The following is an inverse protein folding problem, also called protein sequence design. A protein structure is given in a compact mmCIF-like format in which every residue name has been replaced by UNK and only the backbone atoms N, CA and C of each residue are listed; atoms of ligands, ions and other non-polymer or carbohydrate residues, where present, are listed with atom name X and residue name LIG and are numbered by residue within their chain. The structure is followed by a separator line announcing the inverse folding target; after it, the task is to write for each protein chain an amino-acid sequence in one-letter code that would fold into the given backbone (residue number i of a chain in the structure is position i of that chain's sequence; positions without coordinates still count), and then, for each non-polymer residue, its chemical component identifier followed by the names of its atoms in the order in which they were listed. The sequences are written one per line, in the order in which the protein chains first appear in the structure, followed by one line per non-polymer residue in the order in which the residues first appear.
data_IF_022196047960
#
_entry.id   IF_022196047960
#
_cell.length_a   1.000
_cell.length_b   1.000
_cell.length_c   1.000
_cell.angle_alpha   90.00
_cell.angle_beta   90.00
_cell.angle_gamma   90.00
#
_symmetry.space_group_name_H-M   'P 1'
#
loop_
_entity.id
_entity.type
_entity.pdbx_description
1 polymer ?
#
# COMPACT_ATOMS: atom_id res chain seq x y z
N UNK A 1 -7.13 37.11 3.46
CA UNK A 1 -8.24 36.07 3.46
C UNK A 1 -7.33 34.88 3.68
N UNK A 2 -7.85 33.83 4.63
CA UNK A 2 -7.29 32.43 4.54
C UNK A 2 -8.03 31.33 4.46
N UNK A 3 -7.89 30.40 3.91
CA UNK A 3 -8.83 29.08 3.84
C UNK A 3 -8.38 27.96 4.73
N UNK A 4 -9.00 27.46 5.09
CA UNK A 4 -9.03 26.66 6.31
C UNK A 4 -8.02 25.25 5.19
N UNK A 5 -7.00 24.92 6.62
CA UNK A 5 -5.89 24.03 5.78
C UNK A 5 -5.10 24.83 4.71
N UNK A 6 -4.94 26.02 4.35
CA UNK A 6 -3.93 27.07 3.89
C UNK A 6 -2.67 27.00 4.59
N UNK A 7 -1.54 26.88 3.96
CA UNK A 7 -0.30 26.68 4.78
C UNK A 7 0.55 28.69 5.32
N UNK A 8 0.44 28.56 6.53
CA UNK A 8 0.59 29.98 7.11
C UNK A 8 1.73 30.21 7.35
N UNK A 9 2.38 29.28 7.98
CA UNK A 9 4.18 30.25 8.01
C UNK A 9 4.60 28.29 7.82
N UNK A 10 6.37 28.28 7.55
CA UNK A 10 6.68 27.53 7.32
C UNK A 10 7.74 27.58 8.59
N UNK A 11 7.87 26.49 9.28
CA UNK A 11 9.08 26.46 10.54
C UNK A 11 10.11 25.09 10.08
N UNK A 12 11.17 26.12 10.23
CA UNK A 12 12.50 25.17 10.10
C UNK A 12 12.99 24.55 11.38
N UNK A 13 13.38 22.80 11.57
CA UNK A 13 14.23 23.02 12.54
C UNK A 13 15.56 22.84 12.06
N UNK A 14 16.69 22.09 12.72
CA UNK A 14 18.03 21.42 12.53
C UNK A 14 17.60 20.13 11.73
N UNK A 15 16.34 19.77 11.82
CA UNK A 15 15.81 18.39 10.97
C UNK A 15 14.79 18.43 10.06
N UNK A 16 14.03 19.01 9.99
CA UNK A 16 13.21 19.53 9.16
C UNK A 16 12.21 20.52 8.74
N UNK A 17 12.15 20.72 7.48
CA UNK A 17 10.94 21.90 7.15
C UNK A 17 9.56 21.73 7.46
N UNK A 18 8.34 22.08 8.06
CA UNK A 18 7.23 21.83 8.48
C UNK A 18 6.13 22.97 7.91
N UNK A 19 5.19 22.90 7.16
CA UNK A 19 4.31 23.90 7.27
C UNK A 19 3.40 23.70 7.97
N UNK A 20 2.61 24.90 8.41
CA UNK A 20 1.72 24.88 9.69
C UNK A 20 0.65 25.29 8.78
N UNK A 21 -0.29 24.70 8.69
CA UNK A 21 -1.83 24.80 8.26
C UNK A 21 -2.57 25.71 9.18
N UNK A 22 -3.27 26.21 8.40
CA UNK A 22 -4.36 26.90 8.94
C UNK A 22 -5.46 26.22 9.77
N UNK A 23 -6.13 26.23 11.34
CA UNK A 23 -7.16 25.60 11.71
C UNK A 23 -8.91 25.83 11.13
N UNK A 24 -8.35 27.14 11.10
CA UNK A 24 -9.97 27.86 10.72
C UNK A 24 -9.56 28.98 9.03
N UNK A 25 -10.98 29.02 8.48
CA UNK A 25 -10.87 29.91 7.43
C UNK A 25 -11.07 31.67 8.26
N UNK A 26 -10.87 32.80 7.93
CA UNK A 26 -11.00 33.98 8.28
C UNK A 26 -9.78 34.84 7.41
N UNK A 27 -9.83 36.14 8.17
CA UNK A 27 -8.84 36.91 7.55
C UNK A 27 -7.98 37.36 8.73
N UNK A 28 -6.80 37.66 8.57
CA UNK A 28 -5.42 37.69 9.47
C UNK A 28 -5.72 39.31 9.62
N UNK A 29 -6.09 39.23 10.93
CA UNK A 29 -5.87 40.74 11.25
C UNK A 29 -4.02 41.10 12.14
N UNK A 30 -3.32 40.56 12.48
CA UNK A 30 -2.00 40.46 13.05
C UNK A 30 -1.52 38.92 12.71
N UNK A 31 -0.10 39.36 12.55
CA UNK A 31 0.99 38.48 12.32
C UNK A 31 2.01 38.57 13.95
N UNK A 32 2.22 38.06 14.46
CA UNK A 32 2.82 38.02 16.18
C UNK A 32 4.47 37.70 16.12
N UNK A 33 4.44 37.00 14.63
CA UNK A 33 6.35 36.67 14.34
C UNK A 33 6.59 36.82 13.24
N UNK A 34 7.93 37.10 13.35
CA UNK A 34 8.55 37.49 11.55
C UNK A 34 9.41 36.28 11.27
N UNK A 35 10.15 36.12 10.16
CA UNK A 35 11.06 35.36 9.68
C UNK A 35 12.24 35.51 10.67
N UNK A 36 13.10 34.44 10.85
CA UNK A 36 13.79 33.81 11.94
C UNK A 36 13.45 33.88 13.08
N UNK A 37 12.03 34.05 13.61
CA UNK A 37 12.20 34.29 15.19
C UNK A 37 12.03 32.59 15.27
N UNK A 38 12.29 32.55 16.82
CA UNK A 38 12.19 31.29 17.56
C UNK A 38 10.78 30.70 18.07
N UNK A 39 9.94 29.99 17.23
CA UNK A 39 8.75 29.15 17.99
C UNK A 39 8.34 28.06 18.78
N UNK A 40 7.95 28.12 19.24
CA UNK A 40 7.75 26.74 20.12
C UNK A 40 6.33 26.06 20.09
N UNK A 41 6.16 24.58 20.67
CA UNK A 41 4.40 24.43 21.02
C UNK A 41 3.84 25.41 21.45
N UNK A 42 2.82 25.95 21.09
CA UNK A 42 1.44 27.02 21.89
C UNK A 42 2.36 28.45 21.56
N UNK A 43 3.15 29.03 20.97
CA UNK A 43 3.39 30.42 20.56
C UNK A 43 2.31 30.16 19.70
N UNK A 44 1.77 31.86 19.98
CA UNK A 44 0.65 32.46 19.05
C UNK A 44 1.60 33.08 18.25
N UNK A 45 1.16 32.66 16.71
CA UNK A 45 1.31 33.05 15.46
C UNK A 45 1.18 33.80 14.86
N UNK A 46 -0.17 34.38 14.77
CA UNK A 46 -1.25 35.36 14.44
C UNK A 46 -2.61 34.99 14.73
N UNK A 47 -3.32 35.98 14.39
CA UNK A 47 -4.57 36.28 15.05
C UNK A 47 -5.58 36.61 14.15
N UNK A 48 -6.95 35.53 13.86
CA UNK A 48 -7.74 35.16 12.72
C UNK A 48 -8.99 35.86 13.18
N UNK A 49 -9.67 36.71 12.41
CA UNK A 49 -10.96 36.82 12.33
C UNK A 49 -11.98 36.10 12.08
N UNK A 50 -12.49 34.94 12.30
CA UNK A 50 -13.46 33.90 12.13
C UNK A 50 -14.41 34.66 11.27
N UNK A 51 -14.90 34.15 10.52
CA UNK A 51 -16.48 34.76 9.70
C UNK A 51 -17.65 33.52 10.70
N UNK A 52 -18.14 33.71 11.43
CA UNK A 52 -19.02 33.35 12.34
C UNK A 52 -20.31 33.43 11.08
N UNK A 53 -20.81 32.13 10.89
CA UNK A 53 -21.88 31.65 9.69
C UNK A 53 -21.32 31.97 8.23
N UNK A 54 -21.32 30.56 7.72
CA UNK A 54 -21.48 30.50 6.38
C UNK A 54 -21.22 28.63 6.74
N UNK A 55 -22.94 28.42 6.68
CA UNK A 55 -22.94 26.88 5.69
C UNK A 55 -22.73 26.78 4.77
N UNK A 56 -22.57 25.75 3.84
CA UNK A 56 -22.13 25.45 2.65
C UNK A 56 -23.08 26.02 1.42
N UNK A 57 -22.83 27.19 0.96
CA UNK A 57 -24.11 27.45 -0.47
C UNK A 57 -22.54 26.67 -2.05
N UNK A 58 -24.00 26.34 -2.34
CA UNK A 58 -23.40 25.63 -3.73
C UNK A 58 -22.29 26.97 -4.20
N UNK A 59 -21.21 26.00 -5.27
CA UNK A 59 -20.26 26.44 -6.31
C UNK A 59 -21.20 27.19 -6.99
N UNK A 60 -20.69 28.64 -7.23
CA UNK A 60 -21.33 29.61 -8.78
C UNK A 60 -20.02 28.92 -9.47
N UNK A 61 -20.34 28.99 -10.51
CA UNK A 61 -19.84 28.44 -12.17
C UNK A 61 -18.98 29.57 -12.15
N UNK A 62 -18.17 29.70 -12.75
CA UNK A 62 -17.22 29.83 -13.77
C UNK A 62 -17.45 30.12 -14.92
N UNK A 63 -17.35 31.18 -15.84
CA UNK A 63 -17.52 31.12 -17.69
C UNK A 63 -17.16 29.95 -18.37
N UNK A 64 -17.54 29.60 -18.60
CA UNK A 64 -17.04 28.51 -20.40
C UNK A 64 -16.16 29.74 -21.03
N UNK A 65 -15.33 28.74 -21.93
CA UNK A 65 -14.76 29.09 -22.78
C UNK A 65 -15.17 28.09 -24.14
N UNK A 66 -15.58 28.68 -25.16
CA UNK A 66 -15.91 28.66 -26.15
C UNK A 66 -15.96 26.94 -26.72
N UNK A 67 -17.25 26.06 -27.31
CA UNK A 67 -18.09 24.85 -27.70
C UNK A 67 -16.67 24.10 -28.61
N UNK A 68 -15.95 23.39 -28.13
CA UNK A 68 -15.48 22.11 -28.95
C UNK A 68 -16.11 21.28 -29.03
N UNK A 69 -16.23 20.15 -30.16
CA UNK A 69 -17.38 19.33 -30.47
C UNK A 69 -17.17 18.08 -29.46
N UNK A 70 -18.94 17.91 -28.79
CA UNK A 70 -19.36 16.59 -27.90
C UNK A 70 -18.19 15.37 -27.96
N UNK A 71 -18.12 14.56 -27.47
CA UNK A 71 -17.88 13.32 -26.95
C UNK A 71 -19.02 12.70 -26.79
N UNK A 72 -19.38 11.65 -27.63
CA UNK A 72 -20.50 10.95 -27.66
C UNK A 72 -20.92 10.07 -26.47
N UNK A 73 -21.95 10.23 -25.61
CA UNK A 73 -22.47 9.59 -24.37
C UNK A 73 -21.90 8.27 -23.83
N UNK A 74 -21.66 8.74 -22.56
CA UNK A 74 -21.23 7.39 -21.70
C UNK A 74 -21.80 6.46 -21.77
N UNK A 75 -22.28 5.16 -21.66
CA UNK A 75 -23.16 4.73 -21.04
C UNK A 75 -23.72 5.09 -19.56
N UNK A 76 -25.10 5.37 -19.84
CA UNK A 76 -26.03 5.82 -18.14
C UNK A 76 -25.11 4.55 -17.16
N UNK A 77 -24.87 5.67 -15.94
CA UNK A 77 -24.34 4.77 -15.11
C UNK A 77 -26.14 4.13 -14.68
N UNK A 78 -25.80 2.52 -14.23
CA UNK A 78 -27.24 1.88 -14.10
C UNK A 78 -27.43 3.06 -12.38
N UNK A 79 -28.77 2.54 -12.40
CA UNK A 79 -29.32 3.57 -11.19
C UNK A 79 -29.12 2.68 -10.00
N UNK A 80 -28.46 3.90 -9.17
CA UNK A 80 -27.88 3.54 -7.70
C UNK A 80 -29.04 2.67 -7.25
N UNK A 81 -28.87 1.95 -6.84
CA UNK A 81 -29.40 0.26 -6.30
C UNK A 81 -30.16 0.98 -5.16
N UNK A 82 -31.50 1.62 -5.02
CA UNK A 82 -32.34 1.51 -3.58
C UNK A 82 -31.44 0.71 -2.43
N UNK A 83 -31.17 1.27 -1.22
CA UNK A 83 -30.75 0.13 -0.11
C UNK A 83 -32.08 -0.25 0.11
N UNK A 84 -31.10 -1.86 -0.19
CA UNK A 84 -32.47 -2.74 0.44
C UNK A 84 -33.14 -2.31 1.64
N UNK A 85 -34.47 -2.46 1.93
CA UNK A 85 -34.66 -2.11 3.76
C UNK A 85 -33.44 -3.71 4.42
N UNK A 86 -33.11 -3.18 5.25
CA UNK A 86 -32.07 -4.27 6.13
C UNK A 86 -33.05 -5.16 6.48
N UNK A 87 -32.36 -6.25 5.70
CA UNK A 87 -33.48 -7.32 6.31
C UNK A 87 -33.02 -7.74 7.95
N UNK A 88 -33.86 -7.87 8.32
CA UNK A 88 -34.05 -7.87 9.89
C UNK A 88 -33.39 -8.84 10.05
N UNK A 89 -32.14 -8.55 10.87
CA UNK A 89 -30.91 -9.29 11.17
C UNK A 89 -31.93 -10.70 11.87
N UNK A 90 -30.88 -12.02 11.41
CA UNK A 90 -31.84 -12.95 11.78
C UNK A 90 -31.20 -13.15 13.38
N UNK A 91 -31.82 -13.90 14.17
CA UNK A 91 -31.39 -13.80 15.57
C UNK A 91 -30.10 -14.02 15.60
N UNK A 92 -29.34 -13.83 16.07
CA UNK A 92 -27.76 -13.89 15.94
C UNK A 92 -27.42 -14.76 17.06
N UNK A 93 -26.64 -16.14 16.97
CA UNK A 93 -26.87 -17.08 17.91
C UNK A 93 -26.01 -16.24 19.12
N UNK A 94 -26.67 -16.79 20.13
CA UNK A 94 -26.25 -16.16 21.22
C UNK A 94 -24.98 -16.32 21.88
N UNK A 95 -23.69 -16.29 21.85
CA UNK A 95 -22.88 -16.93 22.61
C UNK A 95 -22.88 -16.87 24.50
N UNK A 96 -23.03 -18.45 24.70
CA UNK A 96 -23.24 -18.50 25.96
C UNK A 96 -21.90 -18.98 26.82
N UNK A 97 -20.58 -18.86 26.11
CA UNK A 97 -19.66 -19.56 26.74
C UNK A 97 -18.74 -18.29 27.55
N UNK A 98 -17.38 -18.75 28.00
CA UNK A 98 -16.70 -17.79 28.86
C UNK A 98 -16.23 -16.56 28.07
N UNK A 99 -16.04 -15.25 28.59
CA UNK A 99 -15.59 -14.26 27.88
C UNK A 99 -14.29 -13.56 28.72
N UNK A 100 -13.16 -13.78 27.78
CA UNK A 100 -11.90 -13.70 28.19
C UNK A 100 -11.46 -11.70 28.00
N UNK A 101 -11.93 -11.41 27.41
CA UNK A 101 -11.45 -9.87 27.66
C UNK A 101 -13.17 -9.19 26.94
N UNK A 102 -12.98 -8.17 27.63
CA UNK A 102 -14.08 -7.33 27.20
C UNK A 102 -13.72 -6.25 26.31
N UNK A 103 -14.30 -5.54 25.53
CA UNK A 103 -13.67 -4.26 24.28
C UNK A 103 -14.83 -3.30 23.83
N UNK A 104 -15.02 -2.06 23.32
CA UNK A 104 -16.07 -1.19 22.83
C UNK A 104 -15.72 -1.60 21.37
N UNK A 105 -14.49 -1.45 21.06
CA UNK A 105 -14.14 -1.86 19.43
C UNK A 105 -13.66 -2.64 19.57
N UNK A 106 -13.65 -3.81 18.63
CA UNK A 106 -12.59 -4.91 18.27
C UNK A 106 -12.02 -4.55 16.59
N UNK A 107 -10.71 -4.57 16.32
CA UNK A 107 -10.84 -4.03 15.04
C UNK A 107 -9.83 -5.94 14.55
N UNK A 108 -10.42 -6.43 13.75
CA UNK A 108 -10.16 -7.56 13.14
C UNK A 108 -8.67 -7.23 11.77
N UNK A 109 -7.31 -6.99 12.05
CA UNK A 109 -6.41 -7.02 10.96
C UNK A 109 -5.67 -5.64 11.87
N UNK A 110 -4.09 -5.91 11.66
CA UNK A 110 -2.82 -4.99 12.29
C UNK A 110 -2.43 -4.23 10.51
N UNK A 111 -3.07 -4.62 9.70
CA UNK A 111 -2.47 -3.63 8.27
C UNK A 111 -3.05 -1.89 8.80
N UNK A 112 -2.73 -1.04 7.67
CA UNK A 112 -2.71 0.53 7.88
C UNK A 112 -4.40 0.60 8.17
N UNK A 113 -5.59 0.19 7.70
CA UNK A 113 -6.54 0.70 7.93
C UNK A 113 -6.86 -0.13 9.71
N UNK A 114 -6.29 -1.09 9.92
CA UNK A 114 -6.79 -1.51 11.44
C UNK A 114 -6.10 -0.73 12.44
N UNK A 115 -4.70 -0.42 12.26
CA UNK A 115 -4.20 0.19 13.50
C UNK A 115 -4.73 1.40 13.45
N UNK A 116 -5.00 2.05 12.22
CA UNK A 116 -5.05 3.57 12.59
C UNK A 116 -6.58 3.88 13.23
N UNK A 117 -7.48 2.62 12.67
CA UNK A 117 -8.95 2.83 13.42
C UNK A 117 -8.87 2.51 14.66
N UNK A 118 -7.88 1.13 15.12
CA UNK A 118 -7.59 1.25 16.65
C UNK A 118 -7.00 2.05 17.34
N UNK A 119 -5.87 2.73 16.52
CA UNK A 119 -5.30 4.15 17.15
C UNK A 119 -6.53 5.21 17.89
N UNK A 120 -7.40 5.10 16.28
CA UNK A 120 -8.10 6.65 16.03
C UNK A 120 -9.35 6.16 17.67
N UNK A 121 -9.80 5.30 17.55
CA UNK A 121 -10.75 4.60 18.55
C UNK A 121 -10.71 5.01 20.16
N UNK A 122 -9.30 4.57 20.00
CA UNK A 122 -8.21 4.75 21.89
C UNK A 122 -8.17 6.21 21.95
N UNK A 123 -7.88 6.42 21.21
CA UNK A 123 -7.02 8.48 21.42
C UNK A 123 -8.85 8.96 21.82
N UNK A 124 -9.92 8.45 21.29
CA UNK A 124 -11.23 8.91 21.75
C UNK A 124 -11.74 8.56 22.98
N UNK A 125 -11.07 8.01 23.70
CA UNK A 125 -11.11 7.02 25.08
C UNK A 125 -11.78 5.73 25.12
N UNK A 126 -12.39 4.39 24.11
CA UNK A 126 -12.95 3.71 24.21
C UNK A 126 -11.57 3.15 24.30
N UNK A 127 -12.04 1.34 24.92
CA UNK A 127 -11.30 0.37 25.04
C UNK A 127 -11.27 -0.65 23.90
N UNK A 128 -10.34 -0.82 22.93
CA UNK A 128 -9.91 -1.04 21.82
C UNK A 128 -8.98 -2.40 22.06
N UNK A 129 -9.72 -3.70 21.43
CA UNK A 129 -8.52 -4.89 20.72
C UNK A 129 -8.50 -4.79 19.41
N UNK A 130 -7.19 -5.01 19.14
CA UNK A 130 -6.28 -5.30 17.74
C UNK A 130 -6.34 -6.71 17.74
N UNK A 131 -6.90 -7.85 16.85
CA UNK A 131 -6.46 -8.84 16.71
C UNK A 131 -5.62 -8.36 14.62
N UNK A 132 -4.65 -9.44 15.53
CA UNK A 132 -3.21 -9.78 14.66
C UNK A 132 -2.81 -11.11 14.41
N UNK A 133 -2.88 -11.79 13.18
CA UNK A 133 -2.04 -12.93 12.96
C UNK A 133 -0.77 -13.06 13.37
N UNK A 134 -0.17 -12.14 12.08
CA UNK A 134 1.31 -12.24 12.22
C UNK A 134 1.74 -11.84 13.74
N UNK A 135 3.14 -12.14 13.85
CA UNK A 135 4.33 -11.39 14.55
C UNK A 135 3.85 -9.75 15.26
N UNK A 136 3.67 -8.96 13.86
CA UNK A 136 4.06 -7.44 13.38
C UNK A 136 2.84 -7.21 13.23
N UNK A 137 2.84 -5.28 13.25
CA UNK A 137 1.53 -4.81 13.31
C UNK A 137 1.98 -3.95 11.72
N UNK A 138 1.27 -3.79 10.96
CA UNK A 138 1.75 -2.92 9.57
C UNK A 138 1.12 -3.69 8.58
N UNK A 139 0.43 -4.90 8.58
CA UNK A 139 0.05 -5.78 7.85
C UNK A 139 1.01 -5.75 6.31
N UNK A 140 0.25 -6.01 5.21
CA UNK A 140 1.36 -6.02 4.04
C UNK A 140 1.71 -5.31 3.85
N UNK A 141 0.99 -3.77 3.74
CA UNK A 141 1.96 -2.61 3.58
C UNK A 141 3.85 -2.28 3.98
N UNK A 142 3.40 -2.52 5.65
CA UNK A 142 5.11 -2.50 6.27
C UNK A 142 5.73 -3.52 5.77
N UNK A 143 5.18 -4.91 6.34
CA UNK A 143 5.91 -5.90 6.07
C UNK A 143 6.40 -6.87 4.71
N UNK A 144 5.27 -6.50 3.49
CA UNK A 144 6.02 -7.11 2.89
C UNK A 144 4.81 -6.87 1.27
N UNK A 145 5.24 -4.97 1.30
CA UNK A 145 4.21 -4.66 0.59
C UNK A 145 5.11 -3.05 0.26
N UNK A 146 4.15 -1.75 0.64
CA UNK A 146 4.85 -0.80 0.17
C UNK A 146 6.06 -0.21 0.82
N UNK A 147 6.36 -0.15 2.18
CA UNK A 147 7.31 0.26 2.74
C UNK A 147 8.77 -0.79 1.93
N UNK A 148 8.76 -1.98 2.17
CA UNK A 148 10.08 -2.41 1.36
C UNK A 148 9.73 -2.42 -0.45
N UNK A 149 9.19 -2.30 -0.87
CA UNK A 149 9.32 -1.56 -2.32
C UNK A 149 9.78 -0.74 -2.38
N UNK A 150 9.22 0.90 -1.62
CA UNK A 150 9.95 2.26 -1.88
C UNK A 150 11.15 2.35 -0.99
N UNK A 151 11.75 1.49 -0.49
CA UNK A 151 12.96 1.27 0.47
C UNK A 151 13.92 0.70 -0.83
N UNK A 152 13.26 0.19 -1.78
CA UNK A 152 14.12 -0.86 -3.12
C UNK A 152 14.25 -0.03 -4.08
N UNK A 153 13.03 0.58 -4.00
CA UNK A 153 12.95 1.44 -5.13
C UNK A 153 13.66 3.08 -5.05
N UNK A 154 13.60 3.54 -4.26
CA UNK A 154 14.58 4.53 -3.74
C UNK A 154 16.50 4.23 -4.16
N UNK A 155 16.54 2.86 -3.68
CA UNK A 155 17.93 2.66 -3.92
C UNK A 155 18.26 2.24 -5.73
N UNK A 156 17.27 1.75 -6.19
CA UNK A 156 17.15 1.77 -8.27
C UNK A 156 17.00 3.28 -8.54
N UNK A 157 16.06 3.90 -8.17
CA UNK A 157 16.30 5.72 -8.82
C UNK A 157 17.49 6.00 -8.34
N UNK A 158 17.98 6.12 -7.21
CA UNK A 158 19.31 6.46 -6.84
C UNK A 158 20.71 5.51 -8.06
N UNK A 159 20.46 4.30 -8.56
CA UNK A 159 21.45 3.82 -9.54
C UNK A 159 21.27 4.14 -10.82
N UNK A 160 20.01 4.77 -11.05
CA UNK A 160 19.42 5.19 -13.04
C UNK A 160 20.00 6.65 -13.23
N UNK A 161 19.40 7.06 -11.58
CA UNK A 161 20.26 8.86 -11.23
C UNK A 161 21.49 8.65 -12.06
N UNK A 162 22.12 8.02 -11.21
CA UNK A 162 23.44 7.90 -11.71
C UNK A 162 24.44 7.16 -13.11
N UNK A 163 23.01 6.79 -13.85
CA UNK A 163 23.59 6.72 -14.92
C UNK A 163 23.32 7.61 -15.92
N UNK A 164 22.72 8.17 -16.12
CA UNK A 164 21.80 9.15 -16.52
C UNK A 164 23.06 10.57 -16.66
N UNK A 165 24.42 10.31 -15.43
CA UNK A 165 24.86 11.24 -15.19
C UNK A 165 25.88 11.21 -16.64
N UNK A 166 26.33 9.94 -17.39
CA UNK A 166 27.08 9.85 -18.34
C UNK A 166 26.45 10.86 -19.70
N UNK A 167 25.45 10.75 -19.89
CA UNK A 167 24.62 11.90 -20.80
C UNK A 167 25.28 13.33 -20.55
N UNK A 168 25.98 13.56 -19.72
CA UNK A 168 26.07 15.09 -19.06
C UNK A 168 27.75 15.04 -18.78
N UNK A 169 28.17 14.19 -18.98
CA UNK A 169 29.67 13.76 -19.39
C UNK A 169 30.56 13.60 -17.72
N UNK A 170 29.32 12.35 -17.18
CA UNK A 170 29.80 12.51 -15.62
C UNK A 170 30.05 10.73 -15.32
N UNK A 171 30.68 10.05 -15.85
CA UNK A 171 30.79 8.92 -15.83
C UNK A 171 31.47 7.90 -14.19
N UNK A 172 30.80 7.07 -13.95
CA UNK A 172 30.81 6.23 -12.61
C UNK A 172 30.97 5.24 -13.02
N UNK A 173 31.50 4.12 -12.50
CA UNK A 173 31.85 2.83 -12.47
C UNK A 173 30.66 1.96 -12.51
N UNK A 174 30.54 0.97 -13.10
CA UNK A 174 29.57 0.23 -13.15
C UNK A 174 29.24 -0.55 -11.07
N UNK A 175 28.34 -0.07 -10.59
CA UNK A 175 28.33 -0.39 -9.83
C UNK A 175 28.29 -1.71 -8.90
N UNK A 176 29.02 -2.24 -7.61
CA UNK A 176 28.73 -3.87 -7.49
C UNK A 176 27.29 -4.00 -6.34
N UNK A 177 26.58 -4.14 -6.48
CA UNK A 177 25.28 -4.86 -5.49
C UNK A 177 25.38 -5.97 -4.74
N UNK A 178 25.22 -5.92 -3.68
CA UNK A 178 25.51 -6.60 -2.47
C UNK A 178 24.49 -6.71 -2.07
N UNK A 179 23.43 -7.98 -2.57
CA UNK A 179 22.35 -8.27 -2.19
C UNK A 179 21.88 -8.32 -0.63
N UNK A 180 22.92 -9.67 0.22
CA UNK A 180 22.41 -9.57 1.49
C UNK A 180 22.39 -8.25 2.22
N UNK A 181 23.58 -7.15 1.72
CA UNK A 181 23.51 -5.93 2.55
C UNK A 181 21.71 -4.99 1.81
N UNK A 182 21.84 -5.43 0.74
CA UNK A 182 20.59 -4.69 0.71
C UNK A 182 19.18 -4.68 1.37
N UNK A 183 19.10 -6.56 1.41
CA UNK A 183 18.46 -7.30 2.11
C UNK A 183 18.16 -6.25 3.80
N UNK A 184 18.92 -6.41 4.10
CA UNK A 184 19.57 -5.80 5.92
C UNK A 184 18.98 -4.70 5.60
N UNK A 185 19.19 -3.73 4.62
CA UNK A 185 18.87 -2.05 4.52
C UNK A 185 17.37 -2.41 4.66
N UNK A 186 16.40 -3.04 3.64
CA UNK A 186 14.92 -3.41 3.87
C UNK A 186 14.18 -3.51 4.81
N UNK A 187 15.29 -4.57 6.13
CA UNK A 187 14.71 -4.98 7.13
C UNK A 187 14.56 -4.34 8.38
N UNK A 188 15.81 -3.28 8.33
CA UNK A 188 16.20 -2.39 9.27
C UNK A 188 14.71 -1.20 8.88
N UNK A 189 14.71 -0.88 7.72
CA UNK A 189 13.62 0.33 7.61
C UNK A 189 12.03 -0.17 8.01
N UNK A 190 11.58 -1.57 7.71
CA UNK A 190 10.54 -2.57 8.15
C UNK A 190 10.01 -2.28 9.95
N UNK A 191 11.89 -2.92 10.65
CA UNK A 191 11.28 -2.94 11.84
C UNK A 191 11.49 -1.54 12.73
N UNK A 192 11.82 -0.60 12.22
CA UNK A 192 11.98 0.60 12.75
C UNK A 192 10.57 1.01 12.79
N UNK A 193 9.71 0.76 11.82
CA UNK A 193 8.30 1.27 11.50
C UNK A 193 7.42 0.41 12.33
N UNK A 194 7.27 -0.95 12.32
CA UNK A 194 6.63 -1.67 12.86
C UNK A 194 7.00 -1.80 14.35
N UNK A 195 8.11 -1.47 14.80
CA UNK A 195 8.11 -1.17 16.42
C UNK A 195 7.61 0.25 17.08
N UNK A 196 7.64 1.25 15.82
CA UNK A 196 7.25 2.44 16.07
C UNK A 196 5.59 2.01 16.46
N UNK A 197 4.84 1.07 15.41
CA UNK A 197 3.26 0.89 15.24
C UNK A 197 2.88 0.19 16.70
N UNK A 198 4.11 -0.93 17.26
CA UNK A 198 4.10 -1.68 18.82
C UNK A 198 3.70 -0.66 19.90
N UNK A 199 5.27 0.45 19.94
CA UNK A 199 5.17 1.74 20.64
C UNK A 199 3.80 2.25 20.71
N UNK A 200 3.21 2.44 19.58
CA UNK A 200 2.05 3.73 19.45
C UNK A 200 0.71 3.32 20.50
N UNK A 201 1.05 1.24 19.90
CA UNK A 201 -0.49 0.48 20.49
C UNK A 201 -0.30 0.50 21.85
N UNK A 202 1.17 0.57 22.49
CA UNK A 202 1.17 0.28 23.71
C UNK A 202 1.13 1.57 24.82
N UNK A 203 1.30 2.62 24.18
CA UNK A 203 0.76 3.99 24.34
C UNK A 203 -0.68 4.42 24.75
N UNK A 204 -0.97 3.72 23.41
CA UNK A 204 -2.96 4.13 23.52
C UNK A 204 -3.59 2.92 24.32
N UNK A 205 -2.86 2.00 24.82
CA UNK A 205 -3.41 1.00 25.78
C UNK A 205 -4.13 0.22 25.08
N UNK A 206 -3.95 0.04 23.71
CA UNK A 206 -4.52 -0.65 22.72
C UNK A 206 -4.11 -2.22 22.92
N UNK A 207 -5.42 -3.48 23.21
CA UNK A 207 -5.16 -4.69 23.51
C UNK A 207 -4.72 -5.62 22.30
N UNK A 208 -3.43 -5.73 22.27
CA UNK A 208 -3.21 -6.53 20.59
C UNK A 208 -3.55 -8.05 21.08
N UNK A 209 -4.16 -8.34 20.14
CA UNK A 209 -4.34 -10.45 20.67
C UNK A 209 -3.85 -10.85 18.97
N UNK A 210 -3.02 -11.63 19.28
CA UNK A 210 -2.23 -12.38 17.75
C UNK A 210 -2.65 -13.90 17.75
N UNK A 211 -3.60 -13.63 16.62
CA UNK A 211 -4.36 -15.13 16.36
C UNK A 211 -4.89 -14.61 14.93
N UNK A 212 -6.25 -15.63 14.93
CA UNK A 212 -7.07 -15.74 14.14
C UNK A 212 -8.60 -15.24 14.69
N UNK A 213 -9.13 -14.39 13.76
CA UNK A 213 -10.32 -13.69 14.50
C UNK A 213 -11.60 -14.42 13.82
N UNK A 214 -12.66 -15.46 14.80
CA UNK A 214 -13.68 -16.08 14.04
C UNK A 214 -14.68 -15.63 14.51
N UNK A 215 -16.20 -14.91 14.26
CA UNK A 215 -16.85 -14.94 14.95
C UNK A 215 -17.65 -15.92 15.32
N UNK A 216 -18.36 -15.61 16.53
CA UNK A 216 -18.95 -16.91 17.37
C UNK A 216 -20.61 -16.31 17.75
N UNK A 217 -20.57 -15.05 17.55
CA UNK A 217 -22.04 -14.56 18.10
C UNK A 217 -21.85 -13.33 17.40
N UNK A 218 -22.75 -12.31 17.44
CA UNK A 218 -23.06 -10.67 16.73
C UNK A 218 -22.11 -9.83 17.64
N UNK A 219 -21.76 -10.34 19.08
CA UNK A 219 -20.96 -9.83 19.43
C UNK A 219 -19.75 -10.13 20.74
N UNK A 220 -19.20 -11.43 19.66
CA UNK A 220 -18.40 -12.27 20.27
C UNK A 220 -17.18 -13.12 19.45
N UNK A 221 -16.04 -12.85 19.48
CA UNK A 221 -14.80 -12.47 18.85
C UNK A 221 -14.02 -13.80 19.40
N UNK A 222 -14.26 -15.42 18.88
CA UNK A 222 -13.08 -16.17 19.04
C UNK A 222 -11.62 -15.95 18.65
N UNK A 223 -10.48 -15.86 19.42
CA UNK A 223 -9.15 -15.34 18.83
C UNK A 223 -8.82 -16.46 18.99
N UNK A 224 -8.21 -17.47 18.16
CA UNK A 224 -7.63 -18.65 17.98
C UNK A 224 -5.79 -17.92 18.00
N UNK A 225 -5.13 -18.13 18.92
CA UNK A 225 -4.05 -17.60 18.98
C UNK A 225 -2.78 -18.17 17.73
N UNK A 226 -1.91 -17.54 17.71
CA UNK A 226 -0.98 -18.17 16.53
C UNK A 226 0.40 -18.23 16.95
N UNK A 227 1.74 -19.14 16.25
CA UNK A 227 3.37 -18.46 16.93
C UNK A 227 3.99 -18.65 15.70
N UNK A 228 4.76 -18.63 15.84
CA UNK A 228 5.98 -18.33 15.01
C UNK A 228 5.80 -17.30 13.32
N UNK A 229 6.64 -17.23 12.41
CA UNK A 229 6.14 -16.51 11.56
C UNK A 229 5.50 -16.63 10.13
N UNK A 230 5.40 -18.33 10.61
CA UNK A 230 4.48 -19.21 9.84
C UNK A 230 2.92 -19.08 10.09
N UNK A 231 2.71 -18.01 10.98
CA UNK A 231 1.34 -18.19 12.17
C UNK A 231 0.55 -19.38 12.64
N UNK A 232 1.32 -20.51 12.61
CA UNK A 232 0.79 -21.51 13.18
C UNK A 232 -0.46 -21.50 14.37
N UNK A 233 -0.99 -22.52 14.44
CA UNK A 233 -2.03 -21.70 15.15
C UNK A 233 -2.13 -23.20 16.51
N UNK A 234 -1.63 -22.12 17.63
CA UNK A 234 -1.58 -23.02 18.81
C UNK A 234 -2.10 -23.80 19.40
N UNK A 235 -3.83 -23.73 19.14
CA UNK A 235 -5.00 -24.18 19.59
C UNK A 235 -5.34 -23.48 20.67
N UNK A 236 -4.81 -22.57 21.37
CA UNK A 236 -5.03 -21.94 22.41
C UNK A 236 -6.35 -21.39 21.92
N UNK A 237 -6.91 -20.49 22.47
CA UNK A 237 -8.28 -19.92 22.37
C UNK A 237 -9.16 -18.88 23.61
N UNK A 238 -9.07 -17.34 22.84
CA UNK A 238 -9.72 -16.27 23.96
C UNK A 238 -10.90 -15.76 23.09
N UNK A 239 -11.94 -15.54 23.95
CA UNK A 239 -12.72 -14.76 23.75
C UNK A 239 -13.03 -13.54 23.87
N UNK A 240 -13.39 -13.03 23.03
CA UNK A 240 -13.23 -10.98 22.86
C UNK A 240 -14.88 -10.51 23.01
N UNK A 241 -15.77 -10.18 23.86
CA UNK A 241 -17.13 -9.67 23.57
C UNK A 241 -16.77 -8.16 23.41
N UNK A 242 -17.65 -7.86 22.46
CA UNK A 242 -17.26 -6.23 21.73
C UNK A 242 -18.91 -5.56 21.77
N UNK A 243 -18.86 -4.18 21.51
CA UNK A 243 -20.05 -3.53 20.96
C UNK A 243 -20.27 -3.50 19.96
N UNK A 244 -18.87 -3.29 18.91
CA UNK A 244 -18.51 -2.77 17.61
C UNK A 244 -16.95 -3.40 16.90
N UNK A 245 -17.74 -4.05 15.69
CA UNK A 245 -16.23 -4.50 15.14
C UNK A 245 -16.08 -3.68 13.96
N UNK A 246 -14.79 -3.59 13.88
CA UNK A 246 -14.00 -3.21 12.15
C UNK A 246 -13.70 -4.27 12.03
N UNK A 247 -13.57 -4.46 10.64
CA UNK A 247 -13.46 -5.29 9.84
C UNK A 247 -11.74 -5.29 8.60
N UNK A 248 -10.90 -5.35 9.20
CA UNK A 248 -9.66 -4.70 8.73
C UNK A 248 -9.14 -5.92 8.15
N UNK A 249 -9.33 -6.67 7.90
CA UNK A 249 -8.39 -8.18 7.26
C UNK A 249 -7.70 -8.26 6.10
N UNK A 250 -7.99 -7.24 5.31
CA UNK A 250 -6.45 -6.86 3.86
C UNK A 250 -7.03 -7.48 3.18
N UNK A 251 -5.92 -8.40 2.50
CA UNK A 251 -5.78 -8.74 1.12
C UNK A 251 -4.56 -9.60 0.66
N UNK A 252 -4.30 -10.91 0.24
CA UNK A 252 -3.33 -11.71 -0.13
C UNK A 252 -3.07 -11.75 -1.49
N UNK A 253 -1.78 -12.26 -1.86
CA UNK A 253 -1.74 -12.05 -3.33
C UNK A 253 -2.55 -13.36 -3.78
N UNK A 254 -2.55 -13.08 -5.20
CA UNK A 254 -3.44 -14.25 -6.22
C UNK A 254 -2.03 -15.26 -6.35
N UNK A 255 -2.54 -16.43 -6.31
CA UNK A 255 -1.67 -17.69 -6.67
C UNK A 255 -2.60 -18.44 -8.14
N UNK A 256 -1.96 -18.96 -9.22
CA UNK A 256 -2.61 -19.27 -10.51
C UNK A 256 -2.53 -20.84 -10.26
N UNK A 257 -3.50 -21.52 -10.20
CA UNK A 257 -3.35 -22.74 -9.77
C UNK A 257 -2.61 -23.75 -10.87
N UNK A 258 -2.48 -23.55 -12.09
CA UNK A 258 -1.77 -24.39 -12.98
C UNK A 258 -0.02 -23.72 -12.99
N UNK A 259 -0.02 -23.35 -12.02
CA UNK A 259 1.90 -22.76 -11.60
C UNK A 259 2.54 -24.05 -11.30
N UNK A 260 3.07 -24.69 -10.97
CA UNK A 260 4.33 -25.24 -10.35
C UNK A 260 4.75 -24.76 -9.15
N UNK A 261 4.35 -26.02 -8.24
CA UNK A 261 5.52 -25.08 -7.14
C UNK A 261 6.77 -25.30 -7.28
N UNK A 262 7.48 -24.40 -7.32
CA UNK A 262 8.90 -24.26 -7.70
C UNK A 262 9.59 -22.49 -6.91
N UNK A 263 10.59 -22.50 -5.96
CA UNK A 263 11.26 -21.34 -5.41
C UNK A 263 11.49 -20.07 -6.46
N UNK A 264 11.60 -20.50 -7.70
CA UNK A 264 11.34 -19.68 -9.17
C UNK A 264 10.31 -18.59 -9.44
N UNK A 265 9.16 -19.25 -8.75
CA UNK A 265 8.08 -18.72 -8.92
C UNK A 265 7.61 -17.70 -7.67
N UNK A 266 7.22 -16.68 -7.82
CA UNK A 266 7.48 -16.17 -6.55
C UNK A 266 6.06 -14.95 -6.62
N UNK A 267 5.52 -14.71 -5.31
CA UNK A 267 4.03 -13.33 -5.25
C UNK A 267 5.48 -12.67 -4.88
N UNK A 268 4.58 -11.38 -4.63
CA UNK A 268 5.01 -9.93 -4.67
C UNK A 268 6.18 -10.53 -3.29
N UNK A 269 5.49 -10.65 -2.19
CA UNK A 269 6.44 -11.33 -1.23
C UNK A 269 7.37 -11.98 -1.30
N UNK A 270 7.72 -13.26 -2.35
CA UNK A 270 8.91 -13.81 -2.95
C UNK A 270 9.57 -12.81 -3.11
N UNK A 271 9.08 -11.97 -4.10
CA UNK A 271 10.04 -11.31 -4.59
C UNK A 271 10.85 -10.09 -4.08
N UNK A 272 10.03 -9.47 -2.76
CA UNK A 272 10.85 -8.31 -2.18
C UNK A 272 11.40 -9.22 -0.93
N UNK A 273 11.53 -10.58 -0.83
CA UNK A 273 12.42 -11.13 -0.39
C UNK A 273 14.40 -11.24 -0.71
N UNK A 274 14.41 -10.69 -1.93
CA UNK A 274 15.43 -10.70 -2.66
C UNK A 274 16.62 -12.00 -2.53
N UNK A 275 15.97 -13.07 -2.89
CA UNK A 275 16.63 -14.58 -2.77
C UNK A 275 17.29 -14.99 -3.95
N UNK A 276 17.12 -13.83 -5.24
CA UNK A 276 17.47 -14.37 -6.14
C UNK A 276 18.06 -13.74 -7.19
N UNK A 277 19.38 -13.93 -7.99
CA UNK A 277 19.88 -12.98 -8.90
C UNK A 277 19.07 -13.25 -10.58
N UNK A 278 18.18 -13.17 -10.75
CA UNK A 278 17.85 -13.85 -12.49
C UNK A 278 18.09 -12.96 -13.26
N UNK A 279 18.72 -13.56 -14.61
CA UNK A 279 19.10 -13.13 -15.90
C UNK A 279 17.67 -12.42 -16.81
N UNK A 280 16.49 -13.37 -16.33
CA UNK A 280 15.66 -12.81 -17.16
C UNK A 280 14.46 -13.41 -16.28
N UNK A 281 13.56 -11.99 -16.02
CA UNK A 281 12.42 -12.13 -15.36
C UNK A 281 11.29 -11.69 -16.12
N UNK A 282 9.65 -12.73 -15.69
CA UNK A 282 8.72 -12.53 -16.57
C UNK A 282 8.10 -11.85 -15.25
N UNK A 283 7.27 -10.86 -15.63
CA UNK A 283 6.24 -10.14 -14.59
C UNK A 283 4.95 -10.72 -15.40
N UNK A 284 4.04 -11.64 -14.30
CA UNK A 284 2.76 -11.74 -14.99
C UNK A 284 1.96 -11.17 -13.99
N UNK A 285 1.36 -10.03 -15.13
CA UNK A 285 0.20 -9.13 -14.53
C UNK A 285 1.19 -7.57 -14.42
N UNK A 286 0.34 -6.87 -15.67
CA UNK A 286 0.95 -5.35 -15.98
C UNK A 286 0.73 -4.16 -14.67
N UNK A 287 0.28 -4.51 -13.81
CA UNK A 287 -0.09 -3.89 -12.65
C UNK A 287 1.03 -3.60 -11.95
N UNK A 288 0.40 -2.52 -11.13
CA UNK A 288 1.92 -1.65 -10.25
C UNK A 288 2.75 -2.11 -9.72
N UNK A 289 2.46 -3.34 -8.69
CA UNK A 289 3.21 -4.11 -7.86
C UNK A 289 4.49 -4.95 -8.81
N UNK A 290 3.67 -5.74 -10.07
CA UNK A 290 4.57 -6.03 -10.61
C UNK A 290 5.73 -5.44 -11.42
N UNK A 291 5.29 -4.66 -12.07
CA UNK A 291 6.36 -3.29 -12.34
C UNK A 291 7.16 -3.03 -11.32
N UNK A 292 6.80 -2.33 -10.22
CA UNK A 292 8.08 -1.93 -9.11
C UNK A 292 8.41 -2.79 -9.19
N UNK A 293 8.20 -3.96 -8.81
CA UNK A 293 9.37 -5.66 -8.43
C UNK A 293 10.33 -5.50 -10.05
N UNK A 294 9.69 -5.37 -11.05
CA UNK A 294 10.60 -5.73 -12.14
C UNK A 294 11.70 -3.71 -11.86
N UNK A 295 11.28 -2.88 -11.70
CA UNK A 295 12.24 -1.76 -11.87
C UNK A 295 13.11 -2.25 -10.90
N UNK A 296 12.90 -2.64 -10.16
CA UNK A 296 14.00 -3.04 -8.79
C UNK A 296 15.24 -4.01 -9.42
N UNK A 297 14.49 -5.14 -9.70
CA UNK A 297 15.53 -6.41 -10.35
C UNK A 297 15.71 -5.87 -11.39
N UNK A 298 15.76 -5.25 -12.44
CA UNK A 298 16.58 -4.55 -13.65
C UNK A 298 17.94 -3.52 -13.35
N UNK A 299 16.99 -2.42 -12.26
CA UNK A 299 18.45 -2.03 -12.15
C UNK A 299 19.11 -2.20 -10.85
N UNK A 300 18.61 -3.10 -9.99
CA UNK A 300 19.49 -3.34 -8.82
C UNK A 300 20.57 -4.89 -9.37
N UNK A 301 19.93 -5.66 -9.93
CA UNK A 301 20.68 -6.80 -10.44
C UNK A 301 20.59 -7.20 -11.95
N UNK A 302 20.43 -6.09 -12.89
CA UNK A 302 20.38 -6.01 -14.20
C UNK A 302 19.34 -7.12 -14.95
N UNK A 303 18.65 -7.43 -14.45
CA UNK A 303 17.72 -8.69 -14.71
C UNK A 303 17.38 -7.94 -16.07
N UNK A 304 17.00 -8.67 -17.38
CA UNK A 304 16.11 -8.49 -18.04
C UNK A 304 14.41 -8.46 -18.24
N UNK A 305 13.63 -8.07 -18.45
CA UNK A 305 12.34 -8.18 -18.11
C UNK A 305 11.57 -8.62 -19.44
N UNK A 306 10.49 -9.44 -18.90
CA UNK A 306 9.41 -9.51 -19.67
C UNK A 306 8.20 -9.51 -18.97
N UNK A 307 7.13 -8.72 -19.83
CA UNK A 307 5.85 -8.40 -19.34
C UNK A 307 4.67 -9.18 -19.97
N UNK A 308 3.96 -9.77 -19.13
CA UNK A 308 2.49 -10.22 -19.97
C UNK A 308 1.44 -9.47 -19.08
N UNK A 309 0.21 -9.07 -19.62
CA UNK A 309 -0.82 -8.45 -19.06
C UNK A 309 -2.12 -9.06 -20.44
N UNK A 310 -3.06 -9.47 -19.80
CA UNK A 310 -4.51 -9.90 -20.48
C UNK A 310 -4.99 -9.13 -20.98
N UNK A 311 -4.46 -7.38 -20.50
CA UNK A 311 -5.49 -6.38 -21.17
C UNK A 311 -5.16 -5.46 -22.05
N UNK A 312 -5.45 -4.56 -22.64
CA UNK A 312 -4.98 -3.66 -23.28
C UNK A 312 -3.78 -2.72 -23.17
N UNK A 313 -3.46 -2.89 -21.69
CA UNK A 313 -2.42 -1.90 -21.62
C UNK A 313 -2.28 -1.76 -20.19
N UNK A 314 -1.00 -1.70 -19.78
CA UNK A 314 -0.34 -1.84 -18.13
C UNK A 314 -0.92 -0.23 -17.55
N UNK A 315 -1.00 -0.57 -16.02
CA UNK A 315 -1.56 0.07 -14.76
C UNK A 315 -2.95 0.43 -15.29
N UNK A 316 -3.34 -0.61 -15.06
CA UNK A 316 -5.39 -0.44 -15.86
C UNK A 316 -5.99 0.06 -14.21
N UNK A 317 -6.57 1.18 -14.61
CA UNK A 317 -7.11 1.89 -13.68
C UNK A 317 -6.45 3.54 -13.29
N UNK A 318 -4.99 3.59 -13.86
CA UNK A 318 -4.37 5.05 -13.59
C UNK A 318 -4.24 5.51 -15.32
N UNK A 319 -4.08 6.86 -15.43
CA UNK A 319 -4.39 7.92 -16.13
C UNK A 319 -3.41 7.46 -17.68
N UNK A 320 -4.23 7.45 -18.22
CA UNK A 320 -3.37 6.86 -20.09
C UNK A 320 -2.28 7.52 -20.14
N UNK A 321 -2.53 8.97 -20.31
CA UNK A 321 -1.69 10.05 -20.28
C UNK A 321 -0.51 9.89 -19.22
N UNK A 322 -0.25 9.49 -18.29
CA UNK A 322 0.84 9.22 -16.89
C UNK A 322 1.47 8.00 -17.37
N UNK A 323 0.70 6.89 -17.84
CA UNK A 323 1.15 5.51 -18.17
C UNK A 323 2.24 5.49 -19.19
N UNK A 324 1.80 6.63 -20.29
CA UNK A 324 2.78 6.29 -21.89
C UNK A 324 4.04 7.18 -21.12
N UNK A 325 4.38 8.04 -20.75
CA UNK A 325 5.42 9.04 -19.78
C UNK A 325 5.73 7.54 -18.91
N UNK A 326 5.24 6.68 -17.79
CA UNK A 326 6.23 6.05 -17.67
C UNK A 326 6.57 4.74 -18.47
N UNK A 327 5.76 4.32 -19.04
CA UNK A 327 6.33 3.51 -20.71
C UNK A 327 7.79 3.61 -21.51
N UNK A 328 7.53 5.09 -21.59
CA UNK A 328 8.78 5.93 -22.07
C UNK A 328 10.03 5.79 -21.49
N UNK A 329 9.67 6.09 -20.34
CA UNK A 329 11.02 5.98 -19.32
C UNK A 329 11.59 4.59 -19.10
N UNK A 330 10.56 3.63 -19.35
CA UNK A 330 11.07 2.42 -18.76
C UNK A 330 11.11 1.72 -19.95
N UNK A 331 10.80 2.04 -21.10
CA UNK A 331 11.19 0.64 -22.07
C UNK A 331 12.33 0.36 -22.69
N UNK A 332 13.26 0.50 -22.25
CA UNK A 332 14.96 0.06 -21.97
C UNK A 332 14.89 -1.54 -21.19
N UNK A 333 13.80 -1.21 -20.02
CA UNK A 333 14.15 -2.93 -19.46
C UNK A 333 13.42 -3.78 -19.71
N UNK A 334 12.42 -3.48 -20.62
CA UNK A 334 11.93 -4.63 -21.52
C UNK A 334 12.21 -5.09 -22.86
N UNK A 335 12.71 -7.00 -22.34
CA UNK A 335 12.78 -7.04 -23.96
C UNK A 335 11.31 -7.30 -24.83
N UNK A 336 10.33 -7.67 -23.64
CA UNK A 336 8.98 -7.89 -24.29
C UNK A 336 7.55 -7.24 -23.42
N UNK A 337 6.84 -6.90 -23.81
CA UNK A 337 5.53 -6.34 -23.28
C UNK A 337 4.22 -6.79 -24.21
N UNK A 338 4.17 -7.68 -23.62
CA UNK A 338 3.01 -8.53 -24.36
C UNK A 338 1.84 -8.26 -23.96
N UNK A 339 0.97 -7.41 -24.35
CA UNK A 339 -0.25 -7.06 -23.93
C UNK A 339 -1.57 -8.20 -24.87
N UNK A 340 -2.70 -7.88 -24.15
CA UNK A 340 -3.89 -9.00 -24.57
C UNK A 340 -3.10 -10.16 -24.75
N UNK A 341 -2.78 -10.76 -24.00
CA UNK A 341 -2.15 -11.88 -23.36
C UNK A 341 -2.05 -12.53 -22.10
N UNK A 342 -2.07 -13.83 -22.22
CA UNK A 342 -2.73 -14.69 -21.17
C UNK A 342 -1.51 -15.67 -20.70
N UNK A 343 -0.82 -16.33 -20.18
CA UNK A 343 -0.19 -17.19 -19.39
C UNK A 343 -1.20 -18.69 -18.96
N UNK A 344 -0.94 -19.58 -20.29
CA UNK A 344 -1.95 -20.96 -20.20
C UNK A 344 -1.21 -21.55 -19.25
N UNK A 345 0.00 -21.67 -19.11
CA UNK A 345 0.61 -22.63 -18.43
C UNK A 345 2.25 -22.25 -18.21
N UNK A 346 2.78 -23.11 -17.20
CA UNK A 346 4.19 -23.43 -16.64
C UNK A 346 4.85 -24.46 -16.43
N UNK A 347 6.07 -24.86 -16.60
CA UNK A 347 6.89 -26.01 -16.38
C UNK A 347 8.00 -25.71 -16.26
N UNK A 348 8.52 -26.26 -14.67
CA UNK A 348 10.03 -26.29 -14.15
C UNK A 348 10.77 -26.87 -14.74
N UNK A 349 11.86 -26.71 -15.58
CA UNK A 349 13.24 -27.25 -16.27
C UNK A 349 14.10 -27.15 -15.33
N UNK A 350 15.43 -27.72 -15.53
CA UNK A 350 16.68 -27.52 -15.16
C UNK A 350 17.26 -25.89 -15.84
N UNK A 351 16.71 -25.86 -16.94
CA UNK A 351 17.22 -24.22 -17.61
C UNK A 351 16.01 -23.46 -17.26
N UNK A 352 15.19 -23.52 -16.45
CA UNK A 352 14.16 -22.53 -16.40
C UNK A 352 13.10 -22.78 -15.99
N UNK A 353 12.08 -21.74 -15.93
CA UNK A 353 10.20 -22.38 -16.01
C UNK A 353 10.37 -21.87 -17.57
N UNK A 354 9.72 -22.71 -17.93
CA UNK A 354 9.26 -22.95 -19.39
C UNK A 354 7.69 -22.40 -19.16
N UNK A 355 7.50 -21.24 -20.03
CA UNK A 355 6.00 -20.27 -19.57
C UNK A 355 5.71 -20.42 -21.52
N UNK A 356 3.84 -20.81 -21.59
CA UNK A 356 3.48 -20.93 -22.56
C UNK A 356 2.10 -19.85 -22.49
N UNK A 357 1.71 -19.37 -23.72
CA UNK A 357 1.19 -17.80 -23.43
C UNK A 357 -0.08 -18.28 -24.69
N UNK A 358 -1.21 -17.56 -24.24
CA UNK A 358 -2.02 -17.32 -25.61
C UNK A 358 -2.71 -16.05 -25.74
N UNK A 359 -3.04 -15.43 -26.83
CA UNK A 359 -3.02 -13.95 -27.20
C UNK A 359 -2.50 -12.98 -28.07
N UNK A 360 -3.46 -12.12 -28.74
CA UNK A 360 -2.35 -11.54 -29.60
C UNK A 360 -0.87 -10.93 -29.80
N UNK A 361 -0.27 -11.22 -28.52
CA UNK A 361 1.02 -10.93 -28.28
C UNK A 361 1.21 -11.78 -27.65
N UNK A 362 1.14 -13.21 -27.65
CA UNK A 362 1.75 -14.20 -27.55
C UNK A 362 3.12 -14.55 -28.58
N UNK A 363 4.02 -15.28 -27.95
CA UNK A 363 5.36 -15.83 -28.99
C UNK A 363 4.52 -17.14 -29.24
N UNK A 364 5.12 -17.21 -30.20
CA UNK A 364 4.67 -18.65 -30.86
C UNK A 364 5.34 -19.80 -29.93
N UNK A 365 6.26 -19.47 -29.40
CA UNK A 365 7.14 -20.83 -28.75
C UNK A 365 7.25 -20.86 -27.47
N UNK A 366 7.39 -21.81 -26.42
CA UNK A 366 7.22 -21.62 -25.85
C UNK A 366 8.65 -20.41 -24.39
N UNK A 367 8.45 -19.45 -23.43
CA UNK A 367 9.70 -18.66 -23.33
C UNK A 367 10.29 -19.64 -21.74
N UNK A 368 11.67 -19.88 -21.51
CA UNK A 368 11.94 -20.15 -20.96
C UNK A 368 12.93 -19.01 -19.63
N UNK A 369 12.49 -18.93 -18.67
CA UNK A 369 12.85 -17.56 -17.57
C UNK A 369 13.20 -18.15 -16.38
N UNK A 370 14.25 -17.53 -15.97
CA UNK A 370 14.82 -17.82 -14.68
C UNK A 370 14.45 -17.03 -13.49
N UNK A 371 12.90 -16.76 -13.85
CA UNK A 371 12.01 -16.49 -12.12
C UNK A 371 11.09 -15.62 -12.95
N UNK A 372 9.74 -16.23 -12.30
CA UNK A 372 8.55 -15.90 -12.55
C UNK A 372 8.09 -14.75 -11.06
N UNK A 373 7.52 -13.92 -11.55
CA UNK A 373 6.91 -12.65 -10.64
C UNK A 373 5.59 -12.99 -10.81
N UNK A 374 4.61 -13.03 -9.89
CA UNK A 374 3.57 -13.11 -10.17
C UNK A 374 2.44 -11.49 -9.74
#
# INVERSE_FOLDING_TARGET
DVYKRQSLITVESDKASMEIPSSHAGVVKSLQVKVGDNVKEGSVLLTLEADAAAAPAPAAAAPAPAASAAPAPAPAAAPAATPAPAAAAAPGSSYSGTVDVEADVVVIGGGPGGYSAAFRAADLGLKVVLVERYTTLGGVCLNVGCIPSKALLHVAAVMDEVKHFADLGVTFAEPEVDIGKLRTHKEKVIGKLTGGLAAMAKMRKVTVLRGYGSFVGTHHLQVEETSGDAQEKTGAKKVVAFRNAIIAAGSQAVRLPFLPQDPRIVDSTGALALDFKPKRMLIVGGGIIGLEMGTVYSSTVGARLDVVEMLDGLMQGADRDLVKVWQKFNAGRFDNVMLKTKTVGAKATEQGIEVTFEGEGAPKEPQVLSLIHI
#
